data_IF_616618411833
#
_entry.id   IF_616618411833
#
_cell.length_a   1.000
_cell.length_b   1.000
_cell.length_c   1.000
_cell.angle_alpha   90.00
_cell.angle_beta   90.00
_cell.angle_gamma   90.00
#
_symmetry.space_group_name_H-M   'P 1'
#
loop_
_entity.id
_entity.type
_entity.pdbx_description
1 polymer ?
#
# COMPACT_ATOMS: atom_id res chain seq x y z
N UNK A 1 -14.65 -0.34 27.85
CA UNK A 1 -13.88 0.39 26.76
C UNK A 1 -14.72 1.29 26.26
N UNK A 2 -14.32 2.58 26.23
CA UNK A 2 -15.29 3.86 26.14
C UNK A 2 -16.02 3.65 24.30
N UNK A 3 -16.92 4.09 24.46
CA UNK A 3 -17.70 3.83 23.30
C UNK A 3 -16.83 4.42 21.93
N UNK A 4 -16.27 5.35 22.24
CA UNK A 4 -15.53 6.03 21.43
C UNK A 4 -14.36 5.33 20.74
N UNK A 5 -12.97 4.53 21.76
CA UNK A 5 -13.18 3.63 21.02
C UNK A 5 -12.79 2.83 20.51
N UNK A 6 -14.23 1.89 20.51
CA UNK A 6 -14.85 1.33 19.58
C UNK A 6 -15.38 1.88 18.48
N UNK A 7 -15.83 3.06 18.20
CA UNK A 7 -15.80 3.78 17.25
C UNK A 7 -14.42 4.15 16.14
N UNK A 8 -13.68 4.62 16.87
CA UNK A 8 -12.18 4.86 16.06
C UNK A 8 -11.37 3.71 15.96
N UNK A 9 -11.93 2.53 16.59
CA UNK A 9 -11.50 1.00 15.93
C UNK A 9 -11.95 0.99 14.59
N UNK A 10 -13.32 0.46 14.71
CA UNK A 10 -14.48 0.35 13.65
C UNK A 10 -13.76 0.98 12.44
N UNK A 11 -13.92 2.49 12.49
CA UNK A 11 -13.15 3.30 11.75
C UNK A 11 -11.99 2.85 11.10
N UNK A 12 -11.04 3.33 11.77
CA UNK A 12 -9.66 2.56 11.21
C UNK A 12 -9.48 1.49 10.39
N UNK A 13 -10.02 0.39 10.94
CA UNK A 13 -10.29 -0.99 10.64
C UNK A 13 -11.18 -0.85 8.53
N UNK A 14 -11.98 0.02 8.72
CA UNK A 14 -12.93 0.25 7.84
C UNK A 14 -12.10 0.98 6.60
N UNK A 15 -10.98 1.74 7.41
CA UNK A 15 -10.39 3.11 6.48
C UNK A 15 -9.12 1.82 5.62
N UNK A 16 -8.91 0.85 7.02
CA UNK A 16 -7.63 -0.18 6.37
C UNK A 16 -8.03 -1.60 5.22
N UNK A 17 -9.23 -1.69 5.38
CA UNK A 17 -9.77 -2.70 4.27
C UNK A 17 -10.00 -1.95 3.30
N UNK A 18 -10.55 -1.20 3.27
CA UNK A 18 -10.77 -0.01 1.38
C UNK A 18 -9.65 0.21 1.41
N UNK A 19 -8.05 0.63 1.73
CA UNK A 19 -6.92 1.43 1.53
C UNK A 19 -6.49 0.33 1.05
N UNK A 20 -6.53 -1.16 1.90
CA UNK A 20 -5.11 -2.25 2.07
C UNK A 20 -5.63 -2.88 0.66
N UNK A 21 -7.30 -3.49 0.56
CA UNK A 21 -7.88 -4.22 -0.10
C UNK A 21 -8.02 -3.40 -1.43
N UNK A 22 -8.28 -2.44 -1.73
CA UNK A 22 -7.78 -1.74 -3.15
C UNK A 22 -6.45 -1.56 -3.75
N UNK A 23 -5.40 -1.94 -3.29
CA UNK A 23 -4.06 -1.84 -3.09
C UNK A 23 -4.07 -3.18 -3.67
N UNK A 24 -4.71 -4.07 -3.12
CA UNK A 24 -4.21 -5.62 -3.33
C UNK A 24 -4.93 -6.15 -5.10
N UNK A 25 -6.20 -5.38 -4.90
CA UNK A 25 -6.60 -5.43 -6.12
C UNK A 25 -6.13 -5.15 -6.90
N UNK A 26 -5.67 -3.68 -6.86
CA UNK A 26 -4.82 -3.22 -8.11
C UNK A 26 -3.41 -3.99 -8.45
N UNK A 27 -3.41 -4.69 -7.47
CA UNK A 27 -2.11 -5.35 -7.56
C UNK A 27 -2.40 -6.60 -8.49
N UNK A 28 -3.52 -7.43 -8.61
CA UNK A 28 -3.61 -8.44 -9.12
C UNK A 28 -4.34 -7.56 -10.99
N UNK A 29 -4.64 -6.99 -10.91
CA UNK A 29 -5.35 -6.16 -12.46
C UNK A 29 -3.75 -5.54 -12.75
N UNK A 30 -2.73 -5.13 -11.85
CA UNK A 30 -1.72 -4.94 -13.31
C UNK A 30 -1.22 -5.87 -13.51
N UNK A 31 -0.74 -7.16 -12.52
CA UNK A 31 -0.82 -8.77 -12.90
C UNK A 31 -1.41 -8.79 -14.46
N UNK A 32 -2.57 -8.70 -14.70
CA UNK A 32 -3.06 -9.47 -15.26
C UNK A 32 -3.27 -8.69 -16.90
N UNK A 33 -3.21 -7.85 -16.03
CA UNK A 33 -3.78 -6.53 -17.37
C UNK A 33 -3.06 -5.68 -17.63
N UNK A 34 -1.36 -5.50 -17.08
CA UNK A 34 -0.60 -4.21 -17.34
C UNK A 34 -0.19 -4.40 -18.34
N UNK A 35 0.48 -5.91 -19.17
CA UNK A 35 0.87 -5.53 -20.08
C UNK A 35 0.09 -6.34 -21.58
N UNK A 36 -1.13 -5.93 -21.26
CA UNK A 36 -2.00 -5.81 -22.59
C UNK A 36 -1.71 -5.27 -23.68
N UNK A 37 -1.91 -5.72 -24.88
CA UNK A 37 -1.21 -4.82 -25.92
C UNK A 37 -2.08 -3.51 -26.25
N UNK A 38 -3.55 -4.45 -26.15
CA UNK A 38 -4.80 -3.35 -26.46
C UNK A 38 -5.11 -2.38 -25.44
N UNK A 39 -5.04 -2.67 -24.16
CA UNK A 39 -6.04 -2.16 -23.14
C UNK A 39 -4.68 -1.92 -22.14
N UNK A 40 -2.87 -2.31 -21.85
CA UNK A 40 -2.13 -1.82 -20.45
C UNK A 40 -2.01 -0.50 -20.15
N UNK A 41 -1.91 0.81 -21.13
CA UNK A 41 -2.03 1.63 -21.19
C UNK A 41 -2.88 2.40 -20.10
N UNK A 42 -4.34 2.10 -20.64
CA UNK A 42 -5.45 2.34 -20.20
C UNK A 42 -5.76 2.17 -18.63
N UNK A 43 -5.19 0.62 -18.69
CA UNK A 43 -4.87 0.16 -16.89
C UNK A 43 -3.62 0.53 -16.30
N UNK A 44 -2.44 0.47 -16.53
CA UNK A 44 -1.41 1.40 -15.98
C UNK A 44 -2.11 2.61 -15.16
N UNK A 45 -2.76 3.80 -16.34
CA UNK A 45 -2.98 5.05 -16.14
C UNK A 45 -4.67 4.91 -15.08
N UNK A 46 -5.51 4.26 -15.27
CA UNK A 46 -6.68 3.78 -13.88
C UNK A 46 -6.14 3.33 -12.32
N UNK A 47 -4.88 2.72 -12.78
CA UNK A 47 -4.50 1.81 -11.65
C UNK A 47 -3.84 3.58 -10.55
N UNK A 48 -3.01 4.29 -11.47
CA UNK A 48 -2.10 5.71 -10.84
C UNK A 48 -3.47 6.47 -10.37
N UNK A 49 -4.51 6.78 -10.98
CA UNK A 49 -5.84 7.88 -10.11
C UNK A 49 -6.20 7.24 -9.56
N UNK A 50 -6.37 5.61 -9.18
CA UNK A 50 -7.20 4.83 -8.08
C UNK A 50 -6.02 5.06 -6.88
N UNK A 51 -4.84 4.52 -6.91
CA UNK A 51 -3.90 5.07 -5.79
C UNK A 51 -3.88 6.37 -5.50
N UNK A 52 -3.78 7.02 -6.41
CA UNK A 52 -4.06 8.71 -5.84
C UNK A 52 -5.08 9.07 -5.12
N UNK A 53 -6.34 8.93 -5.32
CA UNK A 53 -7.85 9.03 -4.77
C UNK A 53 -8.22 8.49 -3.44
N UNK A 54 -7.50 6.93 -3.52
CA UNK A 54 -8.42 5.72 -2.63
C UNK A 54 -6.76 5.05 -1.69
N UNK A 55 -5.78 4.64 -2.27
CA UNK A 55 -4.68 4.45 -1.44
C UNK A 55 -3.75 5.32 -0.37
N UNK A 56 -3.66 6.46 -1.46
CA UNK A 56 -2.58 7.51 -0.47
C UNK A 56 -3.37 7.54 0.98
N UNK A 57 -4.47 8.70 0.56
CA UNK A 57 -5.50 9.25 1.39
C UNK A 57 -5.68 8.15 2.42
N UNK A 58 -5.84 6.63 2.14
CA UNK A 58 -6.20 6.18 2.84
C UNK A 58 -5.19 5.29 3.75
N UNK A 59 -4.02 5.24 3.44
CA UNK A 59 -2.77 4.72 3.79
C UNK A 59 -2.98 5.93 4.86
N UNK A 60 -2.15 7.35 4.38
CA UNK A 60 -2.80 8.66 5.53
C UNK A 60 -3.68 8.30 6.67
N UNK A 61 -5.03 8.14 6.10
CA UNK A 61 -5.82 7.64 7.47
C UNK A 61 -5.30 6.95 8.01
N UNK A 62 -4.80 5.92 7.75
CA UNK A 62 -4.83 4.33 8.86
C UNK A 62 -3.39 4.78 9.61
N UNK A 63 -2.48 5.40 9.36
CA UNK A 63 -1.79 6.13 10.68
C UNK A 63 -1.76 7.07 11.12
N UNK A 64 -2.80 8.25 10.68
CA UNK A 64 -3.12 9.09 11.53
C UNK A 64 -4.16 8.30 12.86
N UNK A 65 -5.61 7.84 12.41
CA UNK A 65 -5.96 6.57 13.38
C UNK A 65 -5.53 5.84 13.88
N UNK A 66 -4.19 5.09 13.57
CA UNK A 66 -3.27 4.26 14.10
C UNK A 66 -2.75 4.81 15.24
N UNK A 67 -1.94 5.53 15.14
CA UNK A 67 -1.21 7.14 15.80
C UNK A 67 -2.28 6.99 17.35
N UNK A 68 -3.51 7.61 16.66
CA UNK A 68 -4.45 8.17 17.87
C UNK A 68 -4.78 7.58 18.83
N UNK A 69 -5.31 6.47 18.40
CA UNK A 69 -5.53 5.43 18.75
C UNK A 69 -4.15 4.47 20.11
N UNK A 70 -3.25 4.26 19.53
CA UNK A 70 -1.96 3.96 19.87
C UNK A 70 -1.99 5.33 21.62
N UNK A 71 -1.87 6.27 20.97
CA UNK A 71 -1.67 7.27 22.00
C UNK A 71 -2.57 7.34 23.29
N UNK A 72 -3.92 6.80 22.72
CA UNK A 72 -4.56 6.80 24.13
C UNK A 72 -5.01 5.79 25.26
N UNK A 73 -4.21 4.51 24.78
CA UNK A 73 -4.60 3.09 25.24
C UNK A 73 -2.80 2.44 25.40
N UNK A 74 -1.95 2.77 24.72
CA UNK A 74 -0.59 2.40 24.60
C UNK A 74 0.79 3.94 24.80
N UNK A 75 2.10 3.63 25.66
CA UNK A 75 3.06 4.29 25.82
C UNK A 75 3.70 4.40 23.96
N UNK A 76 3.97 5.45 23.77
CA UNK A 76 4.60 5.73 22.36
C UNK A 76 6.02 4.21 22.37
N UNK A 77 6.31 4.69 23.44
CA UNK A 77 7.75 3.38 23.44
C UNK A 77 7.91 2.15 23.73
N UNK A 78 6.16 1.56 23.55
CA UNK A 78 5.94 0.32 23.34
C UNK A 78 6.73 -1.10 22.25
N UNK A 79 7.30 -1.59 22.18
CA UNK A 79 7.75 -2.34 21.34
C UNK A 79 7.54 -2.66 19.93
N UNK A 80 6.66 -2.71 20.06
CA UNK A 80 5.36 -3.26 18.67
C UNK A 80 4.60 -1.92 18.39
N UNK A 81 4.43 -1.09 18.88
CA UNK A 81 4.83 0.23 18.03
C UNK A 81 5.48 0.86 17.68
N UNK A 82 6.70 0.98 17.76
CA UNK A 82 7.61 1.67 17.39
C UNK A 82 8.71 0.81 16.04
N UNK A 83 8.20 -0.93 16.12
CA UNK A 83 8.06 -1.78 15.07
C UNK A 83 6.86 -1.71 14.25
N UNK A 84 5.87 -1.05 14.59
CA UNK A 84 4.61 -0.50 13.30
C UNK A 84 5.11 0.71 12.73
N UNK A 85 5.76 1.72 13.29
CA UNK A 85 6.09 2.74 13.12
C UNK A 85 7.09 2.55 12.51
N UNK A 86 8.17 1.97 12.44
CA UNK A 86 9.32 1.68 11.55
C UNK A 86 8.86 0.93 10.32
N UNK A 87 7.82 -0.18 10.03
CA UNK A 87 7.27 -0.79 9.45
C UNK A 87 6.51 0.20 8.02
N UNK A 88 5.68 1.12 8.96
CA UNK A 88 5.47 2.16 8.14
C UNK A 88 6.02 3.14 7.38
N UNK A 89 7.35 3.51 7.86
CA UNK A 89 8.17 3.95 7.16
C UNK A 89 9.12 3.70 5.88
N UNK A 90 9.24 1.83 6.35
CA UNK A 90 9.54 1.63 5.15
C UNK A 90 8.51 1.21 3.89
N UNK A 91 7.25 0.98 4.30
CA UNK A 91 6.20 1.09 3.36
C UNK A 91 5.92 2.28 2.28
N UNK A 92 6.22 3.81 3.52
CA UNK A 92 6.13 4.83 2.77
C UNK A 92 7.57 4.99 1.73
N UNK A 93 8.31 4.63 1.87
CA UNK A 93 9.59 4.34 1.09
C UNK A 93 8.92 3.41 -0.56
N UNK A 94 8.72 2.42 -0.19
CA UNK A 94 8.36 1.25 -1.33
C UNK A 94 7.05 1.44 -1.60
N UNK A 95 5.93 3.00 -1.05
CA UNK A 95 5.03 3.18 -2.40
C UNK A 95 5.69 3.92 -2.91
N UNK A 96 6.50 4.96 -2.48
CA UNK A 96 7.10 6.01 -3.26
C UNK A 96 7.70 5.85 -4.59
N UNK A 97 9.06 4.54 -3.99
CA UNK A 97 9.57 3.30 -5.34
C UNK A 97 8.28 3.24 -6.15
N UNK A 98 7.14 2.34 -5.73
CA UNK A 98 5.98 1.92 -6.60
C UNK A 98 5.72 2.69 -7.70
N UNK A 99 5.14 3.92 -7.31
CA UNK A 99 5.06 5.05 -8.05
C UNK A 99 5.66 5.54 -9.36
N UNK A 100 7.21 5.86 -8.26
CA UNK A 100 8.16 6.29 -9.74
C UNK A 100 8.14 4.91 -10.58
N UNK A 101 8.21 4.09 -10.30
CA UNK A 101 8.24 2.38 -11.31
C UNK A 101 6.67 2.44 -12.40
N UNK A 102 5.50 2.86 -11.27
CA UNK A 102 4.92 2.82 -12.11
C UNK A 102 4.57 4.15 -13.51
N UNK A 103 4.82 4.83 -12.93
CA UNK A 103 5.37 5.82 -14.07
C UNK A 103 6.04 5.89 -15.23
N UNK A 104 7.53 5.42 -14.54
CA UNK A 104 8.17 4.30 -15.50
C UNK A 104 7.27 3.48 -16.41
N UNK A 105 6.69 2.77 -16.13
CA UNK A 105 5.93 1.77 -16.64
C UNK A 105 5.36 2.34 -17.83
N UNK A 106 4.55 3.46 -17.62
CA UNK A 106 3.64 3.62 -18.03
C UNK A 106 4.23 4.64 -19.80
N UNK A 107 5.18 5.05 -19.18
CA UNK A 107 6.36 5.95 -20.27
C UNK A 107 7.00 4.87 -21.06
N UNK A 108 7.35 4.12 -20.70
CA UNK A 108 8.05 3.05 -21.49
C UNK A 108 6.90 2.41 -22.61
N UNK A 109 5.70 1.82 -21.96
CA UNK A 109 4.80 1.19 -22.81
C UNK A 109 4.02 2.33 -23.75
N UNK A 110 3.60 3.74 -23.63
CA UNK A 110 3.65 4.19 -24.75
C UNK A 110 4.79 4.79 -25.64
N UNK A 111 6.22 4.31 -25.51
CA UNK A 111 7.18 4.82 -26.20
C UNK A 111 8.00 3.59 -26.82
N UNK A 112 8.34 2.73 -26.08
CA UNK A 112 8.87 1.54 -26.17
C UNK A 112 7.69 0.16 -27.07
N UNK A 113 6.16 0.33 -26.33
CA UNK A 113 5.72 -0.62 -26.14
C UNK A 113 5.73 -1.60 -25.24
N UNK A 114 4.86 -2.87 -24.95
CA UNK A 114 4.74 -3.80 -23.69
C UNK A 114 6.01 -4.99 -24.23
N UNK A 115 6.15 -5.13 -24.96
CA UNK A 115 7.11 -6.26 -25.66
C UNK A 115 8.54 -5.81 -25.31
N UNK A 116 8.72 -4.84 -25.22
CA UNK A 116 10.09 -4.13 -25.32
C UNK A 116 10.97 -4.59 -24.01
N UNK A 117 12.22 -4.86 -23.85
CA UNK A 117 12.97 -5.83 -22.36
C UNK A 117 13.01 -4.58 -21.76
N UNK A 118 12.80 -3.38 -21.78
CA UNK A 118 13.23 -2.60 -21.24
C UNK A 118 11.94 -1.98 -20.01
N UNK A 119 10.71 -2.26 -21.04
CA UNK A 119 9.09 -2.58 -19.97
C UNK A 119 9.31 -3.62 -18.96
N UNK A 120 9.63 -5.19 -19.65
CA UNK A 120 9.65 -6.07 -19.15
C UNK A 120 10.44 -5.99 -17.59
N UNK A 121 11.68 -5.31 -17.49
CA UNK A 121 12.45 -5.46 -16.70
C UNK A 121 11.61 -4.48 -15.26
N UNK A 122 11.17 -3.37 -15.82
CA UNK A 122 10.39 -2.34 -15.14
C UNK A 122 9.10 -3.14 -14.36
N UNK A 123 8.01 -3.45 -15.28
CA UNK A 123 7.43 -4.70 -14.75
C UNK A 123 7.82 -5.77 -13.84
N UNK A 124 8.61 -6.46 -13.80
CA UNK A 124 9.31 -7.42 -12.90
C UNK A 124 9.73 -6.67 -11.43
N UNK A 125 9.83 -5.32 -11.62
CA UNK A 125 10.79 -4.40 -10.63
C UNK A 125 9.19 -4.14 -9.77
N UNK A 126 8.44 -4.28 -10.43
CA UNK A 126 6.80 -3.33 -10.21
C UNK A 126 6.52 -4.89 -9.31
N UNK A 127 6.67 -5.34 -9.95
CA UNK A 127 5.71 -7.00 -9.38
C UNK A 127 6.49 -7.13 -7.74
N UNK A 128 7.91 -7.53 -7.70
CA UNK A 128 8.80 -7.56 -6.65
C UNK A 128 8.32 -6.43 -5.49
N UNK A 129 8.69 -4.93 -6.18
CA UNK A 129 8.25 -4.26 -4.84
C UNK A 129 6.82 -4.22 -4.28
N UNK A 130 5.89 -4.61 -4.85
CA UNK A 130 4.40 -4.77 -4.58
C UNK A 130 4.03 -6.12 -4.08
N UNK A 131 5.17 -7.68 -4.37
CA UNK A 131 5.29 -8.44 -3.25
C UNK A 131 5.88 -7.62 -1.81
N UNK A 132 6.69 -7.37 -1.52
CA UNK A 132 7.34 -6.16 -0.67
C UNK A 132 6.41 -5.85 0.19
N UNK A 133 5.76 -4.71 -0.67
CA UNK A 133 4.71 -4.26 0.25
C UNK A 133 3.53 -4.55 1.09
N UNK A 134 3.10 -6.33 0.40
CA UNK A 134 2.22 -7.18 0.85
C UNK A 134 3.11 -7.54 1.76
N UNK A 135 4.14 -8.23 2.07
CA UNK A 135 5.15 -8.01 3.21
C UNK A 135 5.25 -7.38 4.58
N UNK A 136 5.41 -6.20 4.15
CA UNK A 136 5.16 -4.94 4.77
C UNK A 136 3.77 -5.06 5.59
N UNK A 137 2.49 -4.95 4.69
CA UNK A 137 1.25 -4.76 5.65
C UNK A 137 1.08 -5.95 5.98
N UNK A 138 1.83 -7.24 5.92
CA UNK A 138 1.09 -8.28 6.71
C UNK A 138 2.12 -8.21 8.26
N UNK A 139 3.11 -7.42 8.37
CA UNK A 139 3.80 -7.64 9.28
C UNK A 139 3.05 -6.45 10.17
N UNK A 140 2.52 -5.17 9.73
CA UNK A 140 1.75 -3.98 10.64
C UNK A 140 0.76 -4.96 10.87
N UNK A 141 -0.08 -5.79 10.21
CA UNK A 141 -1.51 -6.30 10.82
C UNK A 141 -0.74 -7.48 11.76
N UNK A 142 0.19 -8.11 11.80
CA UNK A 142 0.15 -9.04 12.78
C UNK A 142 0.93 -8.27 13.89
N UNK A 143 1.52 -7.21 14.11
CA UNK A 143 2.04 -6.50 15.08
C UNK A 143 0.73 -5.73 15.79
N UNK A 144 -0.06 -5.36 15.04
CA UNK A 144 -1.49 -4.32 15.25
C UNK A 144 -2.56 -5.52 16.34
N UNK A 145 -2.40 -6.76 15.56
CA UNK A 145 -3.18 -7.80 16.31
C UNK A 145 -2.99 -8.35 17.33
N UNK A 146 -1.79 -8.98 17.36
CA UNK A 146 -0.93 -9.68 18.43
C UNK A 146 -0.29 -8.93 19.38
N UNK A 147 0.09 -7.78 19.09
CA UNK A 147 0.57 -6.64 20.20
C UNK A 147 1.30 -6.77 21.31
N UNK A 148 3.24 -8.02 20.54
CA UNK A 148 3.54 -8.36 21.57
C UNK A 148 4.10 -7.93 22.41
N UNK A 149 3.98 -8.29 23.84
CA UNK A 149 4.70 -7.70 24.37
C UNK A 149 4.12 -5.93 25.20
N UNK A 150 2.52 -6.13 24.60
CA UNK A 150 1.79 -4.86 25.11
C UNK A 150 0.78 -5.66 26.54
#
# INVERSE_FOLDING_TARGET
MIPEYLLAKFLHVLIAIVALGTSAGLGIVLEFYGDHPAHGAFVLRAIKRIVAFFVIPGYALVLATGLWMAHLAWPMTTGWIRASIALWVVGIVVLAISLAVLHKQIRLFDTEGPASASYRRVSLLGRALGAGAGLVIVGILYLMIFKPGA
#
